data_IF_278005498592
#
_entry.id   IF_278005498592
#
_cell.length_a   1.000
_cell.length_b   1.000
_cell.length_c   1.000
_cell.angle_alpha   90.00
_cell.angle_beta   90.00
_cell.angle_gamma   90.00
#
_symmetry.space_group_name_H-M   'P 1'
#
loop_
_entity.id
_entity.type
_entity.pdbx_description
1 polymer ?
#
# COMPACT_ATOMS: atom_id res chain seq x y z
N UNK A 1 26.92 9.05 -20.04
CA UNK A 1 26.35 8.24 -19.30
C UNK A 1 24.98 7.90 -19.60
N UNK A 2 24.96 6.39 -20.24
CA UNK A 2 23.59 6.08 -20.75
C UNK A 2 22.39 5.95 -19.67
N UNK A 3 21.53 6.81 -20.15
CA UNK A 3 20.50 6.91 -19.09
C UNK A 3 19.97 5.61 -19.78
N UNK A 4 19.52 4.96 -18.65
CA UNK A 4 19.30 3.41 -18.44
C UNK A 4 17.81 3.81 -18.65
N UNK A 5 16.89 2.91 -19.70
CA UNK A 5 15.61 3.10 -19.65
C UNK A 5 14.77 2.90 -18.63
N UNK A 6 14.50 3.89 -17.94
CA UNK A 6 13.02 3.51 -16.84
C UNK A 6 12.23 2.17 -17.08
N UNK A 7 12.28 1.67 -15.75
CA UNK A 7 11.76 -0.20 -15.58
C UNK A 7 9.95 -0.01 -16.01
N UNK A 8 9.53 1.41 -15.56
CA UNK A 8 8.25 1.76 -16.39
C UNK A 8 7.99 3.46 -16.93
N UNK A 9 7.52 2.57 -18.03
CA UNK A 9 6.98 4.20 -19.19
C UNK A 9 5.68 4.79 -18.55
N UNK A 10 5.80 5.95 -18.89
CA UNK A 10 4.77 7.27 -18.33
C UNK A 10 3.53 6.10 -18.99
N UNK A 11 3.48 5.87 -20.26
CA UNK A 11 2.38 5.56 -20.43
C UNK A 11 1.51 4.31 -19.48
N UNK A 12 2.43 3.49 -19.31
CA UNK A 12 2.03 2.28 -18.57
C UNK A 12 1.60 3.00 -16.93
N UNK A 13 2.38 3.51 -16.48
CA UNK A 13 2.06 4.21 -14.89
C UNK A 13 0.82 4.81 -15.49
N UNK A 14 0.25 5.89 -16.33
CA UNK A 14 -1.47 5.97 -16.43
C UNK A 14 -2.27 5.52 -16.44
N UNK A 15 -1.53 3.79 -17.23
CA UNK A 15 -2.90 2.86 -17.48
C UNK A 15 -2.80 1.79 -15.80
N UNK A 16 -2.13 2.31 -14.68
CA UNK A 16 -1.78 1.62 -14.03
C UNK A 16 -2.73 2.61 -12.81
N UNK A 17 -3.07 3.88 -13.27
CA UNK A 17 -3.69 4.60 -12.46
C UNK A 17 -4.74 4.22 -12.77
N UNK A 18 -5.53 4.72 -14.09
CA UNK A 18 -6.66 4.26 -14.26
C UNK A 18 -7.65 2.81 -14.08
N UNK A 19 -6.22 1.52 -14.10
CA UNK A 19 -7.14 0.33 -13.24
C UNK A 19 -7.50 0.58 -11.94
N UNK A 20 -6.31 1.89 -11.27
CA UNK A 20 -6.64 1.58 -9.80
C UNK A 20 -7.92 2.20 -8.87
N UNK A 21 -8.01 3.15 -10.14
CA UNK A 21 -9.48 3.49 -10.08
C UNK A 21 -10.46 2.86 -10.30
N UNK A 22 -10.49 2.45 -11.60
CA UNK A 22 -11.82 1.27 -11.16
C UNK A 22 -11.99 0.13 -10.83
N UNK A 23 -10.69 -0.14 -10.06
CA UNK A 23 -10.59 -1.18 -8.60
C UNK A 23 -11.35 -0.22 -7.65
N UNK A 24 -11.10 0.53 -7.14
CA UNK A 24 -11.98 1.29 -6.39
C UNK A 24 -13.28 1.39 -6.07
N UNK A 25 -13.66 1.64 -6.98
CA UNK A 25 -14.93 1.59 -7.76
C UNK A 25 -15.67 0.01 -7.47
N UNK A 26 -14.94 -0.95 -8.15
CA UNK A 26 -16.00 -2.16 -8.26
C UNK A 26 -15.53 -2.70 -7.04
N UNK A 27 -15.18 -2.14 -5.93
CA UNK A 27 -14.51 -3.36 -4.53
C UNK A 27 -15.25 -2.43 -3.66
N UNK A 28 -15.84 -0.92 -4.06
CA UNK A 28 -16.38 -0.30 -2.66
C UNK A 28 -17.52 -0.98 -2.04
N UNK A 29 -18.30 -1.88 -2.87
CA UNK A 29 -19.42 -2.64 -3.07
C UNK A 29 -19.43 -3.65 -2.36
N UNK A 30 -18.29 -4.80 -2.45
CA UNK A 30 -17.91 -6.05 -2.41
C UNK A 30 -16.91 -6.09 -0.87
N UNK A 31 -16.47 -4.89 -0.37
CA UNK A 31 -15.41 -4.96 1.13
C UNK A 31 -16.52 -4.38 2.27
N UNK A 32 -18.09 -4.25 1.98
CA UNK A 32 -18.50 -3.56 3.20
C UNK A 32 -19.09 -5.57 3.84
N UNK A 33 -17.85 -6.15 3.70
CA UNK A 33 -17.68 -7.11 5.10
C UNK A 33 -16.54 -6.89 5.92
N UNK A 34 -16.59 -6.74 7.68
CA UNK A 34 -16.08 -6.68 8.34
C UNK A 34 -14.81 -6.24 8.86
N UNK A 35 -14.32 -4.69 7.65
CA UNK A 35 -13.18 -3.91 8.78
C UNK A 35 -13.47 -3.10 8.50
N UNK A 36 -14.76 -2.21 8.30
CA UNK A 36 -15.15 -0.80 8.57
C UNK A 36 -14.99 -0.12 9.98
N UNK A 37 -13.90 0.42 10.40
CA UNK A 37 -13.95 0.84 11.80
C UNK A 37 -14.97 1.92 11.68
N UNK A 38 -15.64 1.79 11.99
CA UNK A 38 -16.76 2.93 12.65
C UNK A 38 -16.23 3.80 13.66
N UNK A 39 -15.27 4.69 13.55
CA UNK A 39 -15.15 5.68 14.81
C UNK A 39 -15.68 6.68 14.37
N UNK A 40 -16.10 7.30 15.61
CA UNK A 40 -16.75 8.63 15.63
C UNK A 40 -15.46 9.89 16.05
N UNK A 41 -15.41 10.79 14.79
CA UNK A 41 -14.17 11.54 14.94
C UNK A 41 -13.60 11.67 13.45
N UNK A 42 -12.27 12.16 13.34
CA UNK A 42 -11.84 12.87 11.77
C UNK A 42 -11.63 11.75 10.93
N UNK A 43 -12.01 11.26 10.38
CA UNK A 43 -12.03 10.55 8.97
C UNK A 43 -11.76 11.20 7.60
N UNK A 44 -10.98 10.63 6.74
CA UNK A 44 -11.45 10.97 5.37
C UNK A 44 -12.67 11.46 5.10
N UNK A 45 -13.47 10.43 4.81
CA UNK A 45 -15.36 10.00 3.95
C UNK A 45 -16.35 10.26 5.00
N UNK A 46 -16.83 11.34 4.75
CA UNK A 46 -17.89 11.41 5.79
C UNK A 46 -18.95 10.04 5.41
N UNK A 47 -19.46 9.35 6.57
CA UNK A 47 -20.02 8.48 6.34
C UNK A 47 -21.78 8.80 6.77
N UNK A 48 -22.15 9.06 8.06
CA UNK A 48 -23.66 9.48 8.56
C UNK A 48 -23.54 9.78 9.70
N UNK A 49 -24.13 10.43 10.06
CA UNK A 49 -24.81 10.59 11.55
C UNK A 49 -25.62 9.49 12.12
N UNK A 50 -24.86 9.61 13.55
CA UNK A 50 -25.03 8.77 14.96
C UNK A 50 -25.94 9.50 15.83
N UNK A 51 -26.84 8.75 16.28
CA UNK A 51 -27.20 9.47 17.97
C UNK A 51 -26.27 9.28 18.71
N UNK A 52 -25.79 10.71 19.72
CA UNK A 52 -25.21 10.75 20.88
C UNK A 52 -25.37 9.85 22.08
N UNK A 53 -24.28 8.99 22.37
CA UNK A 53 -24.86 8.31 23.49
C UNK A 53 -24.16 8.47 24.83
N UNK A 54 -24.46 8.32 25.87
CA UNK A 54 -23.94 8.99 27.18
C UNK A 54 -22.08 7.95 27.43
N UNK A 55 -20.74 8.70 27.46
CA UNK A 55 -19.63 8.59 26.88
C UNK A 55 -18.69 8.38 26.02
N UNK A 56 -19.45 9.26 24.64
CA UNK A 56 -19.12 9.83 23.35
C UNK A 56 -18.35 10.61 23.23
N UNK A 57 -17.61 10.86 22.56
CA UNK A 57 -16.69 12.04 22.73
C UNK A 57 -17.23 13.31 22.24
N UNK A 58 -17.52 14.07 22.90
CA UNK A 58 -18.44 15.50 22.46
C UNK A 58 -17.39 16.51 21.51
N UNK A 59 -16.56 16.27 21.35
CA UNK A 59 -15.30 16.72 20.07
C UNK A 59 -15.81 16.08 18.43
N UNK A 60 -16.80 14.81 18.18
CA UNK A 60 -17.17 14.52 17.54
C UNK A 60 -18.74 15.04 17.09
N UNK A 61 -19.32 15.79 18.05
CA UNK A 61 -20.76 15.93 17.99
C UNK A 61 -20.62 17.51 16.87
N UNK A 62 -21.83 16.90 15.96
CA UNK A 62 -21.98 17.53 14.71
C UNK A 62 -23.05 19.29 15.56
N UNK A 63 -22.17 20.13 16.22
CA UNK A 63 -23.05 21.03 16.47
C UNK A 63 -24.08 21.82 15.68
N UNK A 64 -23.58 21.77 14.65
CA UNK A 64 -24.84 22.92 13.20
C UNK A 64 -25.61 22.07 13.02
N UNK A 65 -25.57 20.52 13.41
CA UNK A 65 -27.02 19.96 13.64
C UNK A 65 -27.75 20.09 14.48
N UNK A 66 -26.89 20.28 15.91
CA UNK A 66 -27.71 20.54 17.20
C UNK A 66 -28.52 21.58 17.13
N UNK A 67 -27.66 22.95 16.71
CA UNK A 67 -28.81 24.10 16.74
C UNK A 67 -29.85 24.06 16.04
N UNK A 68 -30.05 23.32 15.03
CA UNK A 68 -31.26 23.54 13.95
C UNK A 68 -32.18 22.07 14.46
N UNK A 69 -31.84 20.96 15.23
CA UNK A 69 -32.98 19.85 15.70
C UNK A 69 -32.90 19.70 17.02
N UNK A 70 -31.86 20.42 17.69
CA UNK A 70 -32.28 20.18 18.87
C UNK A 70 -31.86 18.63 19.57
N UNK A 71 -31.06 18.08 18.94
CA UNK A 71 -30.32 16.62 18.98
C UNK A 71 -29.14 16.56 18.49
N UNK A 72 -28.77 15.81 19.51
CA UNK A 72 -26.78 15.47 19.76
C UNK A 72 -26.45 14.81 18.98
N UNK A 73 -25.94 14.78 17.55
CA UNK A 73 -25.82 13.63 16.31
C UNK A 73 -23.93 13.64 16.38
N UNK A 74 -23.58 12.38 16.11
CA UNK A 74 -21.79 12.17 16.36
C UNK A 74 -21.95 12.27 14.79
N UNK A 75 -20.78 12.95 14.07
CA UNK A 75 -20.14 12.58 12.73
C UNK A 75 -19.34 11.28 12.76
N UNK A 76 -20.11 10.48 12.11
CA UNK A 76 -19.51 8.90 11.77
C UNK A 76 -18.56 9.37 10.57
N UNK A 77 -17.26 8.84 10.50
CA UNK A 77 -16.23 8.77 9.65
C UNK A 77 -16.10 7.27 8.75
N UNK A 78 -15.87 6.93 7.81
CA UNK A 78 -15.29 5.88 7.56
C UNK A 78 -13.82 6.11 7.16
N UNK A 79 -12.69 5.48 8.18
CA UNK A 79 -11.59 5.05 7.64
C UNK A 79 -11.02 4.14 7.30
N UNK A 80 -10.69 4.45 6.18
CA UNK A 80 -10.29 3.19 5.58
C UNK A 80 -8.52 2.76 6.18
N UNK A 81 -8.69 1.62 6.61
CA UNK A 81 -7.01 1.12 7.00
C UNK A 81 -6.01 1.09 6.80
N UNK A 82 -5.27 2.05 6.27
CA UNK A 82 -3.91 1.75 5.54
C UNK A 82 -3.39 0.45 5.64
N UNK A 83 -3.50 -0.71 4.82
CA UNK A 83 -3.00 -1.83 4.94
C UNK A 83 -1.59 -1.19 4.45
N UNK A 84 -0.40 -1.82 5.54
CA UNK A 84 1.12 -2.01 5.33
C UNK A 84 1.10 -3.32 4.05
N UNK A 85 1.73 -3.42 3.53
CA UNK A 85 1.83 -4.12 1.95
C UNK A 85 2.98 -4.60 1.63
N UNK A 86 3.62 -5.61 2.23
CA UNK A 86 4.94 -6.30 2.37
C UNK A 86 5.49 -7.02 1.17
N UNK A 87 6.29 -6.33 0.23
CA UNK A 87 6.97 -6.97 -1.10
C UNK A 87 7.93 -7.75 -0.79
N UNK A 88 8.25 -9.10 -0.90
CA UNK A 88 9.69 -9.83 -0.93
C UNK A 88 9.81 -10.67 -2.04
N UNK A 89 11.22 -9.60 -3.08
CA UNK A 89 11.34 -9.86 -4.19
C UNK A 89 13.07 -10.73 -4.11
N UNK A 90 12.43 -11.80 -4.85
CA UNK A 90 13.67 -12.66 -4.97
C UNK A 90 15.12 -12.59 -5.77
N UNK A 91 15.95 -12.35 -5.03
CA UNK A 91 17.36 -11.70 -6.05
C UNK A 91 17.87 -12.89 -6.20
N UNK A 92 17.82 -13.83 -6.16
CA UNK A 92 18.48 -15.05 -6.47
C UNK A 92 19.16 -15.15 -7.83
N UNK A 93 20.23 -15.93 -8.27
CA UNK A 93 20.53 -16.18 -9.42
C UNK A 93 20.11 -16.86 -10.33
N UNK A 94 18.99 -17.73 -9.72
CA UNK A 94 17.62 -18.34 -10.68
C UNK A 94 17.47 -17.79 -11.64
N UNK A 95 16.89 -16.43 -11.05
CA UNK A 95 16.12 -15.20 -11.56
C UNK A 95 16.64 -14.54 -12.87
N UNK A 96 18.00 -15.03 -13.25
CA UNK A 96 18.39 -14.62 -13.99
C UNK A 96 18.46 -15.16 -15.50
N UNK A 97 17.76 -16.52 -15.53
CA UNK A 97 17.85 -17.21 -16.64
C UNK A 97 16.57 -16.62 -17.38
N UNK A 98 16.84 -16.58 -18.89
CA UNK A 98 15.95 -16.57 -20.15
C UNK A 98 16.17 -15.20 -20.43
N UNK A 99 15.47 -15.41 -22.11
CA UNK A 99 15.47 -14.34 -22.69
C UNK A 99 14.26 -13.00 -21.87
N UNK A 100 14.54 -11.86 -21.79
CA UNK A 100 14.15 -10.80 -20.69
C UNK A 100 14.07 -11.52 -19.23
N UNK A 101 15.46 -11.12 -18.65
CA UNK A 101 15.10 -12.31 -17.38
C UNK A 101 14.22 -12.36 -16.82
N UNK A 102 14.10 -13.18 -15.68
CA UNK A 102 12.42 -13.58 -14.81
C UNK A 102 12.88 -12.17 -13.93
N UNK A 103 14.08 -11.47 -13.52
CA UNK A 103 14.19 -10.68 -12.80
C UNK A 103 13.69 -9.41 -13.38
N UNK A 104 13.85 -8.81 -14.55
CA UNK A 104 13.29 -7.86 -15.31
C UNK A 104 11.67 -7.51 -15.28
N UNK A 105 11.01 -8.75 -15.00
CA UNK A 105 9.54 -8.96 -15.39
C UNK A 105 8.83 -8.95 -13.80
N UNK A 106 9.97 -9.42 -12.45
CA UNK A 106 9.64 -9.88 -11.11
C UNK A 106 10.14 -8.31 -10.59
N UNK A 107 10.92 -7.29 -11.13
CA UNK A 107 10.98 -5.49 -11.00
C UNK A 107 9.80 -5.09 -11.39
N UNK A 108 9.50 -5.77 -12.87
CA UNK A 108 8.29 -4.58 -13.36
C UNK A 108 7.06 -4.62 -12.68
N UNK A 109 7.19 -6.19 -11.55
CA UNK A 109 5.77 -6.73 -11.22
C UNK A 109 5.73 -5.53 -9.78
N UNK A 110 6.91 -5.83 -9.15
CA UNK A 110 7.30 -5.04 -7.82
C UNK A 110 6.87 -3.65 -8.38
N UNK A 111 7.47 -2.93 -9.15
CA UNK A 111 7.25 -1.54 -8.97
C UNK A 111 5.84 -1.14 -9.54
N UNK A 112 4.79 -1.86 -10.33
CA UNK A 112 3.72 -2.05 -10.59
C UNK A 112 2.47 -1.78 -9.17
N UNK A 113 2.83 -2.88 -7.89
CA UNK A 113 2.18 -2.99 -6.98
C UNK A 113 2.44 -1.92 -6.21
N UNK A 114 3.93 -1.64 -6.35
CA UNK A 114 4.49 -0.76 -5.60
C UNK A 114 3.86 0.66 -5.80
N UNK A 115 3.44 1.27 -6.52
CA UNK A 115 2.64 2.16 -7.22
C UNK A 115 1.28 2.37 -7.18
N UNK A 116 0.75 1.07 -7.32
CA UNK A 116 -0.92 1.29 -6.88
C UNK A 116 -0.89 1.52 -5.94
N UNK A 117 -0.30 0.73 -4.50
CA UNK A 117 -0.13 0.78 -3.28
C UNK A 117 -0.33 2.25 -3.21
N UNK A 118 0.59 3.09 -3.56
CA UNK A 118 1.54 4.79 -3.30
C UNK A 118 0.50 5.21 -3.39
N UNK A 119 -0.07 5.07 -4.56
CA UNK A 119 -1.68 5.80 -5.45
C UNK A 119 -3.28 5.63 -4.43
N UNK A 120 -3.26 4.28 -3.68
CA UNK A 120 -3.71 4.31 -2.74
C UNK A 120 -3.66 4.66 -1.79
N UNK A 121 -2.32 5.17 -1.34
CA UNK A 121 -1.93 5.87 0.14
C UNK A 121 -1.45 4.64 1.26
N UNK A 122 -1.21 3.38 0.62
CA UNK A 122 -0.66 2.06 1.14
C UNK A 122 0.67 2.74 1.74
N UNK A 123 1.26 1.82 2.57
CA UNK A 123 2.13 2.00 3.33
C UNK A 123 3.06 0.68 2.43
N UNK A 124 3.95 0.72 1.56
CA UNK A 124 4.69 -0.23 0.75
C UNK A 124 6.51 -0.26 1.51
N UNK A 125 6.47 -1.68 1.94
CA UNK A 125 7.78 -2.58 2.49
C UNK A 125 8.22 -2.80 1.11
N UNK A 126 9.86 -2.71 0.18
CA UNK A 126 9.43 -3.99 -0.35
C UNK A 126 11.40 -3.86 -0.07
N UNK A 127 11.07 -5.58 0.03
CA UNK A 127 12.69 -6.35 0.42
C UNK A 127 13.02 -6.75 -0.31
N UNK A 128 14.25 -7.30 -1.13
CA UNK A 128 15.06 -8.09 -1.75
C UNK A 128 15.22 -9.31 -0.51
N UNK A 129 15.29 -10.74 -0.90
CA UNK A 129 15.91 -11.60 -0.56
C UNK A 129 16.65 -12.57 -1.67
N UNK A 130 17.29 -13.53 -0.34
CA UNK A 130 18.24 -14.29 -1.38
C UNK A 130 18.47 -15.80 -0.32
N UNK A 131 19.74 -15.78 0.63
CA UNK A 131 19.82 -16.71 1.69
C UNK A 131 19.34 -16.20 2.62
N UNK A 132 19.29 -14.78 2.71
CA UNK A 132 18.61 -14.02 3.99
C UNK A 132 17.64 -12.60 3.55
N UNK A 133 17.21 -12.20 4.50
CA UNK A 133 16.80 -10.57 3.70
C UNK A 133 17.73 -9.93 3.68
N UNK A 134 17.29 -9.35 3.05
CA UNK A 134 18.25 -7.64 2.46
C UNK A 134 17.90 -6.51 2.84
N UNK A 135 18.81 -5.23 2.92
CA UNK A 135 17.95 -3.88 3.45
C UNK A 135 17.04 -3.50 2.29
N UNK A 136 15.73 -3.53 2.77
CA UNK A 136 14.43 -3.07 2.22
C UNK A 136 14.33 -1.60 2.15
N UNK A 137 13.76 -1.09 1.12
CA UNK A 137 13.32 0.60 1.37
C UNK A 137 11.48 0.23 1.44
N UNK A 138 11.17 1.30 2.66
CA UNK A 138 9.70 1.59 2.97
C UNK A 138 9.45 2.83 2.65
N UNK A 139 8.15 3.23 1.59
CA UNK A 139 7.15 4.17 1.37
C UNK A 139 6.10 3.89 1.77
N UNK A 140 5.26 5.37 1.79
CA UNK A 140 3.84 5.59 1.95
C UNK A 140 4.02 7.03 1.65
N UNK A 141 2.30 7.51 1.63
CA UNK A 141 2.10 9.06 1.77
C UNK A 141 1.80 9.19 0.22
N UNK A 142 1.91 8.77 -0.76
CA UNK A 142 1.51 8.85 -2.37
C UNK A 142 2.42 8.55 -2.90
N UNK A 143 1.79 8.79 -4.36
CA UNK A 143 3.19 8.41 -5.38
C UNK A 143 4.01 9.20 -5.85
N UNK A 144 4.08 10.65 -5.28
CA UNK A 144 5.38 11.09 -4.89
C UNK A 144 6.75 10.48 -4.77
N UNK A 145 6.37 9.28 -3.75
CA UNK A 145 7.34 8.37 -2.88
C UNK A 145 8.00 7.57 -3.97
N UNK A 146 7.48 7.25 -4.78
CA UNK A 146 7.45 6.09 -6.31
C UNK A 146 9.28 6.11 -6.75
N UNK A 147 9.76 7.49 -7.08
CA UNK A 147 11.12 7.37 -7.11
C UNK A 147 12.13 6.76 -6.85
N UNK A 148 11.94 7.15 -5.24
CA UNK A 148 13.11 5.98 -4.92
C UNK A 148 12.90 4.74 -4.85
N UNK A 149 11.61 4.22 -4.89
CA UNK A 149 11.67 2.66 -4.85
C UNK A 149 11.90 2.12 -6.54
N UNK A 150 12.06 3.33 -7.63
CA UNK A 150 12.18 2.98 -8.56
C UNK A 150 13.75 3.17 -8.84
N UNK A 151 14.30 3.94 -8.27
CA UNK A 151 15.59 3.84 -8.07
C UNK A 151 16.27 2.63 -7.23
N UNK A 152 15.66 2.28 -5.77
CA UNK A 152 16.17 1.12 -5.89
C UNK A 152 16.17 -0.06 -6.39
N UNK A 153 14.78 -0.43 -7.13
CA UNK A 153 15.15 -1.73 -8.07
C UNK A 153 15.51 -1.59 -9.32
N UNK A 154 15.65 -0.51 -9.95
CA UNK A 154 16.91 0.06 -10.71
C UNK A 154 18.24 -0.86 -10.88
N UNK A 155 18.64 -0.43 -9.07
CA UNK A 155 20.20 -0.70 -8.78
C UNK A 155 19.78 -2.46 -7.95
N UNK A 156 19.08 -2.76 -8.08
CA UNK A 156 18.80 -4.15 -7.37
C UNK A 156 19.40 -5.00 -8.57
N UNK A 157 20.25 -6.31 -7.86
CA UNK A 157 21.06 -7.02 -9.02
C UNK A 157 20.55 -8.50 -8.31
N UNK A 158 20.21 -9.57 -9.14
CA UNK A 158 20.38 -10.94 -8.37
C UNK A 158 21.59 -11.51 -8.37
N UNK A 159 22.21 -12.16 -8.00
CA UNK A 159 23.19 -12.46 -7.11
C UNK A 159 23.12 -14.12 -6.47
N UNK A 160 22.57 -14.35 -5.85
CA UNK A 160 23.07 -15.12 -4.83
C UNK A 160 21.70 -16.63 -5.03
N UNK A 161 22.07 -17.51 -3.99
CA UNK A 161 21.77 -18.78 -3.74
C UNK A 161 20.17 -18.48 -3.02
N UNK A 162 19.02 -19.12 -3.10
CA UNK A 162 18.09 -19.04 -2.35
C UNK A 162 17.82 -20.06 -1.07
N UNK A 163 17.53 -19.95 0.21
CA UNK A 163 17.05 -20.47 1.13
C UNK A 163 15.79 -20.05 1.18
N UNK A 164 14.65 -20.20 1.00
CA UNK A 164 12.90 -20.25 1.04
C UNK A 164 12.44 -19.96 2.23
N UNK A 165 13.24 -21.25 3.33
CA UNK A 165 12.54 -21.39 4.55
C UNK A 165 13.56 -20.63 5.25
N UNK A 166 14.67 -20.10 5.46
CA UNK A 166 15.39 -19.54 5.94
C UNK A 166 14.59 -17.48 6.19
N UNK A 167 14.49 -17.26 4.84
CA UNK A 167 13.93 -15.89 4.83
C UNK A 167 12.41 -15.88 5.28
N UNK A 168 11.92 -16.79 5.39
CA UNK A 168 10.57 -16.52 5.29
C UNK A 168 10.26 -16.54 6.96
N UNK A 169 11.19 -17.85 7.61
CA UNK A 169 11.41 -17.61 9.21
C UNK A 169 12.02 -16.19 9.64
N UNK A 170 12.67 -15.64 8.99
CA UNK A 170 13.62 -14.13 9.22
C UNK A 170 12.07 -13.14 9.24
N UNK A 171 11.61 -13.35 7.72
CA UNK A 171 10.19 -12.38 8.02
C UNK A 171 9.32 -12.21 9.37
N UNK A 172 8.33 -13.21 9.30
CA UNK A 172 7.74 -13.66 10.45
C UNK A 172 8.41 -13.40 11.85
N UNK A 173 9.19 -13.15 11.98
CA UNK A 173 10.06 -12.92 13.19
C UNK A 173 10.21 -11.38 13.31
N UNK A 174 10.23 -10.86 11.81
CA UNK A 174 10.61 -9.52 11.79
C UNK A 174 9.77 -8.53 12.01
N UNK A 175 8.14 -9.22 11.57
CA UNK A 175 6.86 -8.66 11.47
C UNK A 175 6.13 -8.41 12.91
N UNK A 176 6.63 -9.69 13.64
CA UNK A 176 6.37 -9.60 15.05
C UNK A 176 6.31 -8.82 15.42
N UNK A 177 7.59 -8.14 15.60
CA UNK A 177 8.35 -6.99 16.84
C UNK A 177 7.62 -5.69 16.43
#
# INVERSE_FOLDING_TARGET
MPTAEPLLDRQFLERLERLTIHWQRSFAGLVGGHNTSRFAGGGQEFLDHRNFHHGDDLRAVNWRAYLRLEKLFLKMFQIEPRVPVHMLLDTSSSMRSGDGSKFDVARKIAASLCYIGLVRLDMIALQPFSTDLGEGIVAGGGRHRFRPIMEYLQNMEAKSVTDFNLVVREFIHSSSS
#
